data_IF_466545470149
#
_entry.id   IF_466545470149
#
_cell.length_a   1.000
_cell.length_b   1.000
_cell.length_c   1.000
_cell.angle_alpha   90.00
_cell.angle_beta   90.00
_cell.angle_gamma   90.00
#
_symmetry.space_group_name_H-M   'P 1'
#
loop_
_entity.id
_entity.type
_entity.pdbx_description
1 polymer ?
#
# COMPACT_ATOMS: atom_id res chain seq x y z
N UNK A 1 -2.40 2.04 -6.96
CA UNK A 1 -1.55 1.07 -6.22
C UNK A 1 -1.91 0.10 -6.97
N UNK A 2 -0.85 -1.27 -7.33
CA UNK A 2 -1.12 -2.30 -7.45
C UNK A 2 -0.68 -3.39 -6.29
N UNK A 3 -1.46 -3.47 -5.70
CA UNK A 3 -1.31 -4.59 -4.61
C UNK A 3 -1.42 -5.94 -5.31
N UNK A 4 0.09 -6.77 -5.79
CA UNK A 4 -0.01 -8.34 -5.62
C UNK A 4 0.69 -8.71 -4.56
N UNK A 5 0.12 -9.26 -4.24
CA UNK A 5 0.17 -10.45 -2.89
C UNK A 5 0.76 -11.60 -3.41
N UNK A 6 2.09 -12.08 -3.52
CA UNK A 6 2.37 -13.28 -3.87
C UNK A 6 2.43 -13.92 -3.14
N UNK A 7 1.30 -15.24 -2.57
CA UNK A 7 1.88 -16.13 -2.12
C UNK A 7 2.00 -17.39 -3.06
N UNK A 8 3.14 -18.39 -2.37
CA UNK A 8 2.91 -19.38 -3.39
C UNK A 8 1.89 -20.04 -3.67
N UNK A 9 1.69 -20.07 -4.80
CA UNK A 9 0.11 -20.96 -4.94
C UNK A 9 -1.21 -20.33 -4.96
N UNK A 10 -1.33 -18.92 -4.16
CA UNK A 10 -2.50 -18.49 -4.16
C UNK A 10 -2.39 -16.90 -4.47
N UNK A 11 -2.98 -16.33 -5.72
CA UNK A 11 -3.20 -15.22 -6.23
C UNK A 11 -4.45 -14.50 -6.46
N UNK A 12 -4.57 -13.20 -5.52
CA UNK A 12 -5.60 -11.85 -5.31
C UNK A 12 -5.59 -11.55 -6.30
N UNK A 13 -6.65 -11.66 -7.52
CA UNK A 13 -6.44 -10.23 -7.86
C UNK A 13 -8.11 -9.30 -7.70
N UNK A 14 -7.65 -8.01 -7.64
CA UNK A 14 -8.88 -6.96 -7.30
C UNK A 14 -8.71 -6.34 -8.76
N UNK A 15 -9.87 -6.55 -9.46
CA UNK A 15 -10.06 -5.83 -10.86
C UNK A 15 -10.59 -4.25 -10.31
N UNK A 16 -10.54 -3.29 -10.85
CA UNK A 16 -11.12 -2.28 -11.20
C UNK A 16 -12.38 -2.01 -12.17
N UNK A 17 -13.44 -1.82 -11.96
CA UNK A 17 -14.53 -1.94 -13.31
C UNK A 17 -14.98 -0.91 -13.89
N UNK A 18 -14.73 0.34 -13.28
CA UNK A 18 -14.63 2.01 -13.11
C UNK A 18 -13.73 2.77 -12.90
N UNK A 19 -13.75 3.42 -13.29
CA UNK A 19 -12.76 4.87 -13.42
C UNK A 19 -13.05 5.92 -12.34
N UNK A 20 -12.42 6.91 -11.55
CA UNK A 20 -12.64 7.69 -10.43
C UNK A 20 -12.71 6.79 -9.34
N UNK A 21 -11.69 5.88 -9.03
CA UNK A 21 -11.71 4.99 -7.70
C UNK A 21 -10.97 6.16 -6.93
N UNK A 22 -11.33 6.67 -5.17
CA UNK A 22 -10.74 7.00 -4.83
C UNK A 22 -10.00 6.29 -3.37
N UNK A 23 -10.04 6.94 -2.45
CA UNK A 23 -9.67 6.98 -1.08
C UNK A 23 -10.40 5.50 -0.65
N UNK A 24 -11.76 5.90 -0.58
CA UNK A 24 -12.60 4.72 0.78
C UNK A 24 -12.63 3.88 -0.17
N UNK A 25 -13.11 3.81 -1.77
CA UNK A 25 -12.97 2.12 -2.50
C UNK A 25 -11.62 1.13 -2.49
N UNK A 26 -10.47 1.96 -2.38
CA UNK A 26 -9.11 1.03 -1.77
C UNK A 26 -9.05 0.92 -0.49
N UNK A 27 -9.60 1.50 0.67
CA UNK A 27 -9.83 1.41 2.12
C UNK A 27 -10.63 0.29 2.56
N UNK A 28 -12.12 0.35 1.79
CA UNK A 28 -12.69 -0.79 1.88
C UNK A 28 -12.32 -2.14 1.22
N UNK A 29 -11.91 -1.87 0.28
CA UNK A 29 -11.17 -3.10 -0.23
C UNK A 29 -10.04 -3.69 0.34
N UNK A 30 -9.33 -3.02 1.12
CA UNK A 30 -8.08 -3.10 2.03
C UNK A 30 -8.58 -4.23 3.62
N UNK A 31 -9.67 -3.53 4.17
CA UNK A 31 -10.46 -3.63 5.30
C UNK A 31 -11.37 -5.23 5.51
N UNK A 32 -11.77 -5.47 3.79
CA UNK A 32 -12.81 -6.70 4.09
C UNK A 32 -12.05 -7.84 2.96
N UNK A 33 -11.22 -7.39 1.74
CA UNK A 33 -11.23 -8.53 1.40
C UNK A 33 -9.79 -8.64 1.72
N UNK A 34 -8.45 -7.66 1.24
CA UNK A 34 -7.08 -7.63 1.66
C UNK A 34 -6.27 -8.67 2.81
N UNK A 35 -7.14 -7.52 3.97
CA UNK A 35 -6.62 -7.91 5.20
C UNK A 35 -6.72 -9.10 6.14
N UNK A 36 -8.47 -9.30 6.03
CA UNK A 36 -8.49 -10.96 6.26
C UNK A 36 -7.68 -11.85 5.75
N UNK A 37 -8.10 -11.62 3.98
CA UNK A 37 -6.84 -13.15 3.52
C UNK A 37 -5.42 -13.21 3.66
N UNK A 38 -4.65 -11.81 4.06
CA UNK A 38 -3.35 -11.87 4.14
C UNK A 38 -3.20 -12.11 5.56
N UNK A 39 -4.13 -11.50 6.86
CA UNK A 39 -3.99 -12.39 8.28
C UNK A 39 -4.07 -13.72 8.15
N UNK A 40 -5.29 -14.16 7.43
CA UNK A 40 -5.07 -16.03 7.75
C UNK A 40 -4.08 -16.37 6.97
N UNK A 41 -3.26 -15.96 6.08
CA UNK A 41 -1.77 -16.17 5.24
C UNK A 41 -0.57 -15.75 6.90
N UNK A 42 -1.15 -15.45 7.91
CA UNK A 42 0.06 -14.52 8.56
C UNK A 42 1.31 -14.99 8.14
N UNK A 43 1.87 -13.74 7.15
CA UNK A 43 3.13 -13.23 6.84
C UNK A 43 3.88 -13.14 7.56
N UNK A 44 5.45 -13.76 7.62
CA UNK A 44 6.83 -13.52 8.47
C UNK A 44 7.02 -11.66 7.79
N UNK A 45 6.80 -11.30 6.53
CA UNK A 45 7.30 -10.13 5.67
C UNK A 45 6.10 -9.49 4.96
N UNK A 46 5.86 -8.17 5.12
CA UNK A 46 5.26 -8.03 4.18
C UNK A 46 5.89 -6.96 2.81
N UNK A 47 5.39 -6.96 1.89
CA UNK A 47 6.60 -6.63 0.61
C UNK A 47 5.15 -5.78 -0.49
N UNK A 48 5.30 -4.46 -0.30
CA UNK A 48 4.42 -3.62 -1.10
C UNK A 48 4.91 -3.00 -2.02
N UNK A 49 4.13 -3.43 -3.49
CA UNK A 49 4.80 -2.78 -5.03
C UNK A 49 3.83 -1.27 -4.85
N UNK A 50 4.53 -0.57 -4.50
CA UNK A 50 4.27 0.89 -4.21
C UNK A 50 3.81 1.55 -5.71
N UNK A 51 3.05 1.45 -6.55
CA UNK A 51 3.00 2.31 -7.97
C UNK A 51 1.90 3.50 -7.30
N UNK A 52 2.34 4.69 -7.33
CA UNK A 52 1.87 6.13 -7.49
C UNK A 52 1.13 6.48 -8.58
N UNK A 53 1.12 5.33 -9.52
CA UNK A 53 0.12 6.22 -11.13
C UNK A 53 -1.46 5.82 -10.79
N UNK A 54 -2.11 5.63 -9.74
CA UNK A 54 -3.13 5.86 -8.76
C UNK A 54 -3.86 6.55 -8.28
N UNK A 55 -2.25 7.72 -8.04
CA UNK A 55 -3.04 8.99 -7.19
C UNK A 55 -3.47 10.09 -7.73
N UNK A 56 -4.20 10.87 -7.43
CA UNK A 56 -4.66 12.06 -7.87
C UNK A 56 -3.61 13.37 -8.94
N UNK A 57 -4.53 13.55 -9.90
CA UNK A 57 -3.52 14.01 -11.06
C UNK A 57 -2.98 13.31 -11.42
N UNK A 58 -2.66 11.79 -11.43
CA UNK A 58 -1.80 10.99 -12.03
C UNK A 58 -2.66 10.40 -13.62
N UNK A 59 -2.44 10.72 -14.83
CA UNK A 59 -2.99 11.12 -15.85
C UNK A 59 -3.34 9.02 -16.51
N UNK A 60 -2.81 8.33 -15.80
CA UNK A 60 -2.55 6.87 -16.19
C UNK A 60 -3.16 6.41 -15.38
N UNK A 61 -3.84 6.32 -14.17
CA UNK A 61 -3.92 5.91 -13.66
C UNK A 61 -5.87 5.73 -13.31
N UNK A 62 -6.57 6.44 -13.77
CA UNK A 62 -7.99 7.23 -13.79
C UNK A 62 -8.29 6.87 -12.41
N UNK A 63 -7.75 7.39 -11.16
CA UNK A 63 -8.12 7.24 -10.06
C UNK A 63 -7.81 8.85 -9.39
N UNK A 64 -8.57 8.66 -8.26
CA UNK A 64 -8.11 10.00 -7.30
C UNK A 64 -7.67 9.26 -5.51
N UNK A 65 -6.80 8.63 -5.91
CA UNK A 65 -6.42 8.35 -4.75
C UNK A 65 -5.08 9.42 -3.89
N UNK A 66 -5.62 9.97 -2.79
CA UNK A 66 -4.78 10.68 -2.31
C UNK A 66 -3.76 10.33 -1.55
N UNK A 67 -2.76 11.72 -0.88
CA UNK A 67 -1.14 10.82 -0.09
C UNK A 67 -2.14 10.29 0.95
N UNK A 68 -2.83 10.77 1.41
CA UNK A 68 -3.62 10.25 2.78
C UNK A 68 -4.59 8.66 2.54
N UNK A 69 -4.87 8.38 1.84
CA UNK A 69 -5.29 7.08 1.41
C UNK A 69 -4.27 6.50 1.05
N UNK A 70 -3.08 6.80 0.83
CA UNK A 70 -1.76 5.75 0.81
C UNK A 70 -1.43 5.48 2.09
N UNK A 71 -1.28 6.40 2.68
CA UNK A 71 -0.91 6.70 4.14
C UNK A 71 -1.37 5.44 4.99
N UNK A 72 -3.17 6.09 4.84
CA UNK A 72 -3.93 4.38 5.77
C UNK A 72 -3.88 3.38 5.13
N UNK A 73 -3.45 3.13 3.59
CA UNK A 73 -3.20 1.66 3.04
C UNK A 73 -1.98 1.23 3.49
N UNK A 74 -1.22 1.93 3.65
CA UNK A 74 -0.15 1.61 4.02
C UNK A 74 -0.13 1.41 5.45
N UNK A 75 -0.60 1.97 6.13
CA UNK A 75 -1.07 1.87 7.90
C UNK A 75 -1.93 0.22 7.89
N UNK A 76 -2.68 -0.21 7.16
CA UNK A 76 -3.18 -1.69 7.23
C UNK A 76 -2.76 -2.31 7.16
N UNK A 77 -1.50 -2.84 6.54
CA UNK A 77 -0.41 -3.37 5.78
C UNK A 77 0.56 -3.49 7.27
N UNK A 78 0.62 -2.20 7.83
CA UNK A 78 1.77 -2.48 8.39
C UNK A 78 1.19 -2.90 10.01
N UNK A 79 -0.13 -3.40 10.25
CA UNK A 79 -0.59 -4.31 11.33
C UNK A 79 0.11 -5.76 10.96
N UNK A 80 0.24 -5.96 9.50
CA UNK A 80 0.77 -7.33 9.21
C UNK A 80 1.98 -7.72 9.76
N UNK A 81 2.40 -8.99 9.70
CA UNK A 81 3.81 -9.35 9.75
C UNK A 81 4.92 -8.80 11.07
N UNK A 82 4.35 -8.53 12.02
CA UNK A 82 4.57 -7.37 13.37
C UNK A 82 5.37 -6.30 12.63
N UNK A 83 4.54 -5.56 11.45
CA UNK A 83 5.31 -4.07 11.36
C UNK A 83 6.72 -4.39 10.59
N UNK A 84 6.93 -5.61 10.01
CA UNK A 84 8.11 -5.97 8.96
C UNK A 84 7.43 -5.39 7.38
N UNK A 85 7.54 -4.35 7.34
CA UNK A 85 6.89 -3.92 6.12
C UNK A 85 8.65 -3.56 4.98
N UNK A 86 8.52 -4.05 4.18
CA UNK A 86 8.98 -3.39 2.69
C UNK A 86 8.26 -2.63 1.24
N UNK A 87 8.73 -1.25 1.32
CA UNK A 87 7.71 -0.66 0.44
C UNK A 87 8.72 -0.33 -0.75
N UNK A 88 8.26 -1.16 -1.61
CA UNK A 88 9.44 -0.78 -3.39
C UNK A 88 8.51 0.18 -4.38
N UNK A 89 8.94 1.46 -4.76
CA UNK A 89 8.39 2.02 -5.79
C UNK A 89 8.34 1.36 -7.07
N UNK A 90 7.13 1.74 -7.56
CA UNK A 90 6.72 1.18 -8.86
C UNK A 90 6.75 2.92 -9.94
N UNK A 91 5.67 2.18 -10.14
CA UNK A 91 4.86 3.33 -11.41
C UNK A 91 4.31 4.79 -10.86
N UNK A 92 3.95 5.53 -11.39
CA UNK A 92 3.48 6.92 -11.18
C UNK A 92 4.79 8.26 -12.11
N UNK A 93 3.56 8.61 -12.25
CA UNK A 93 4.39 9.88 -13.67
C UNK A 93 3.99 11.35 -13.54
N UNK A 94 2.99 11.33 -12.47
CA UNK A 94 3.41 13.13 -11.61
C UNK A 94 4.15 13.44 -10.74
N UNK A 95 5.87 14.28 -10.79
CA UNK A 95 6.22 13.97 -9.76
C UNK A 95 5.84 13.99 -8.11
N UNK A 96 4.57 15.24 -8.56
CA UNK A 96 4.54 16.06 -7.60
C UNK A 96 3.32 14.90 -6.37
N UNK A 97 2.71 13.61 -7.40
CA UNK A 97 2.17 13.32 -6.56
C UNK A 97 2.77 12.10 -6.33
N UNK A 98 3.82 11.61 -6.91
CA UNK A 98 4.99 10.90 -6.22
C UNK A 98 5.00 11.41 -5.29
N UNK A 99 5.85 12.40 -4.76
CA UNK A 99 6.68 12.82 -4.20
C UNK A 99 5.62 13.29 -2.59
N UNK A 100 4.51 13.60 -2.46
CA UNK A 100 3.85 13.91 -1.63
C UNK A 100 3.11 12.70 -0.73
N UNK A 101 2.73 11.02 -1.76
CA UNK A 101 2.14 10.02 -1.19
C UNK A 101 3.68 9.14 -0.98
N UNK A 102 4.46 9.53 -1.20
CA UNK A 102 5.42 8.43 -1.67
C UNK A 102 6.17 9.04 0.19
N UNK A 103 6.12 10.59 0.60
CA UNK A 103 6.03 10.96 1.77
C UNK A 103 5.21 10.67 2.57
N UNK A 104 3.68 10.50 2.58
CA UNK A 104 3.08 10.47 3.38
C UNK A 104 2.99 8.62 4.22
N UNK A 105 3.83 7.59 2.74
CA UNK A 105 3.80 6.71 3.26
C UNK A 105 5.19 5.95 3.76
N UNK A 106 6.03 7.05 3.56
CA UNK A 106 7.18 6.58 4.48
C UNK A 106 6.95 7.42 6.12
N UNK A 107 6.02 8.25 6.11
CA UNK A 107 5.45 8.64 7.41
C UNK A 107 4.47 7.48 8.19
N UNK A 108 4.16 6.89 7.90
CA UNK A 108 3.56 5.51 8.64
C UNK A 108 4.68 4.46 9.20
N UNK A 109 5.57 4.26 7.93
CA UNK A 109 6.21 3.22 8.30
C UNK A 109 7.17 3.73 9.82
N UNK A 110 6.82 3.03 10.77
CA UNK A 110 7.80 3.60 11.75
C UNK A 110 9.24 3.50 11.47
N UNK A 111 9.94 4.21 12.25
CA UNK A 111 12.04 4.16 11.98
C UNK A 111 12.16 3.46 13.01
N UNK A 112 12.11 1.94 13.19
CA UNK A 112 13.15 1.36 13.63
C UNK A 112 14.33 1.65 13.98
N UNK A 113 14.91 2.51 14.52
CA UNK A 113 16.43 2.92 15.20
C UNK A 113 16.45 1.41 15.62
N UNK A 114 17.50 0.99 14.85
CA UNK A 114 18.34 -0.50 14.93
C UNK A 114 19.15 -0.17 16.27
N UNK A 115 18.86 0.37 17.06
CA UNK A 115 19.57 1.25 18.35
C UNK A 115 19.13 0.40 19.79
N UNK A 116 18.01 -0.20 19.60
CA UNK A 116 17.62 -0.56 20.60
C UNK A 116 17.38 -2.27 20.79
N UNK A 117 18.60 -2.40 20.24
CA UNK A 117 19.48 -3.71 20.52
C UNK A 117 20.30 -3.17 21.36
N UNK A 118 20.93 -3.09 21.99
CA UNK A 118 21.85 -3.17 22.63
C UNK A 118 21.79 -3.39 24.55
N UNK A 119 22.23 -4.70 24.65
CA UNK A 119 22.15 -4.96 26.52
C UNK A 119 20.53 -4.95 27.05
#
# INVERSE_FOLDING_TARGET
MRLVLRVQKDTLNIPRNHGGVGDNDYIFSFQHVVLPIASEFGPDLTIISAGFDAARGDLSGCCDVTPDGYAQMTHILNALSGGKLLVILKGGYNLRSISSSATAVVKVIPFATLFDVWW
#
